data_IF_804641059581
#
_entry.id   IF_804641059581
#
_cell.length_a   1.000
_cell.length_b   1.000
_cell.length_c   1.000
_cell.angle_alpha   90.00
_cell.angle_beta   90.00
_cell.angle_gamma   90.00
#
_symmetry.space_group_name_H-M   'P 1'
#
loop_
_entity.id
_entity.type
_entity.pdbx_description
1 polymer ?
#
# COMPACT_ATOMS: atom_id res chain seq x y z
N UNK A 1 8.46 -22.89 1.42
CA UNK A 1 7.28 -23.51 2.21
C UNK A 1 6.42 -22.56 2.78
N UNK A 2 5.14 -22.18 1.79
CA UNK A 2 3.80 -20.95 2.25
C UNK A 2 2.86 -21.28 3.10
N UNK A 3 3.38 -20.60 3.79
CA UNK A 3 2.32 -20.14 5.36
C UNK A 3 1.92 -19.09 4.44
N UNK A 4 0.20 -19.32 4.09
CA UNK A 4 -0.47 -18.45 3.84
C UNK A 4 -1.36 -17.84 5.40
N UNK A 5 -0.99 -16.94 6.09
CA UNK A 5 -1.68 -16.59 7.48
C UNK A 5 -2.29 -15.77 7.25
N UNK A 6 -3.84 -16.09 6.48
CA UNK A 6 -4.85 -14.99 6.34
C UNK A 6 -5.60 -15.51 7.42
N UNK A 7 -5.49 -14.60 8.41
CA UNK A 7 -6.52 -14.14 9.35
C UNK A 7 -8.08 -13.42 9.11
N UNK A 8 -9.09 -14.21 8.99
CA UNK A 8 -10.06 -14.04 8.96
C UNK A 8 -10.72 -13.89 10.09
N UNK A 9 -11.66 -12.59 10.78
CA UNK A 9 -12.34 -12.57 11.95
C UNK A 9 -13.39 -11.45 11.67
N UNK A 10 -14.23 -11.73 10.97
CA UNK A 10 -15.86 -11.26 11.20
C UNK A 10 -16.46 -12.10 11.75
N UNK A 11 -17.08 -12.34 12.91
CA UNK A 11 -18.32 -12.67 13.10
C UNK A 11 -19.07 -11.21 14.64
N UNK A 12 -19.32 -10.24 14.22
CA UNK A 12 -21.11 -9.64 15.39
C UNK A 12 -22.32 -10.29 14.94
N UNK A 13 -22.56 -11.44 16.03
CA UNK A 13 -24.21 -11.52 15.83
C UNK A 13 -25.07 -10.90 16.66
N UNK A 14 -25.73 -10.15 15.80
CA UNK A 14 -27.26 -10.34 16.42
C UNK A 14 -28.23 -9.82 15.52
N UNK A 15 -29.29 -10.88 15.73
CA UNK A 15 -30.40 -10.89 14.86
C UNK A 15 -30.45 -11.93 14.39
N UNK A 16 -31.07 -13.26 15.09
CA UNK A 16 -30.87 -14.78 14.80
C UNK A 16 -32.13 -14.91 13.70
N UNK A 17 -32.79 -14.60 13.61
CA UNK A 17 -34.12 -15.30 12.57
C UNK A 17 -34.12 -15.16 11.04
N UNK A 18 -34.01 -13.60 10.39
CA UNK A 18 -34.26 -13.30 9.38
C UNK A 18 -33.14 -12.97 8.10
N UNK A 19 -32.21 -12.81 8.72
CA UNK A 19 -30.63 -12.78 8.42
C UNK A 19 -30.33 -14.10 7.84
N UNK A 20 -30.54 -15.25 7.91
CA UNK A 20 -30.04 -16.72 8.04
C UNK A 20 -30.41 -17.03 6.38
N UNK A 21 -31.45 -16.77 6.00
CA UNK A 21 -32.21 -17.13 4.80
C UNK A 21 -31.45 -15.76 3.64
N UNK A 22 -31.84 -14.67 3.79
CA UNK A 22 -30.95 -14.01 2.73
C UNK A 22 -29.69 -14.15 2.73
N UNK A 23 -28.95 -14.81 3.42
CA UNK A 23 -27.10 -15.11 3.58
C UNK A 23 -27.38 -16.61 3.12
N UNK A 24 -28.25 -17.32 2.90
CA UNK A 24 -28.00 -18.60 2.29
C UNK A 24 -28.97 -18.36 0.90
N UNK A 25 -29.58 -17.38 0.34
CA UNK A 25 -29.91 -17.79 -1.09
C UNK A 25 -28.81 -16.56 -1.58
N UNK A 26 -27.84 -16.02 -0.77
CA UNK A 26 -26.86 -14.79 -1.64
C UNK A 26 -25.91 -15.80 -1.70
N UNK A 27 -25.51 -16.28 -1.04
CA UNK A 27 -24.40 -17.92 -0.90
C UNK A 27 -24.77 -18.60 -2.40
N UNK A 28 -25.54 -19.49 -2.19
CA UNK A 28 -26.47 -20.11 -3.44
C UNK A 28 -26.16 -19.38 -4.62
N UNK A 29 -26.98 -18.01 -4.57
CA UNK A 29 -26.29 -17.22 -5.68
C UNK A 29 -25.12 -16.99 -6.35
N UNK A 30 -24.30 -16.75 -4.87
CA UNK A 30 -22.23 -16.92 -5.45
C UNK A 30 -21.73 -18.25 -6.31
N UNK A 31 -22.64 -19.13 -5.47
CA UNK A 31 -21.94 -20.68 -6.26
C UNK A 31 -22.72 -20.49 -7.14
N UNK A 32 -24.34 -20.23 -7.85
CA UNK A 32 -24.13 -20.20 -9.21
C UNK A 32 -23.41 -19.61 -10.03
N UNK A 33 -23.15 -18.39 -9.59
CA UNK A 33 -22.10 -17.40 -10.66
C UNK A 33 -20.40 -17.94 -10.78
N UNK A 34 -20.17 -18.45 -9.54
CA UNK A 34 -18.98 -19.42 -9.63
C UNK A 34 -18.72 -20.14 -10.64
N UNK A 35 -19.97 -21.26 -10.35
CA UNK A 35 -20.23 -22.37 -11.77
C UNK A 35 -20.07 -21.83 -12.68
N UNK A 36 -20.71 -20.83 -13.03
CA UNK A 36 -20.93 -20.20 -14.71
C UNK A 36 -19.68 -19.62 -15.31
N UNK A 37 -19.20 -19.05 -14.00
CA UNK A 37 -17.50 -18.52 -14.19
C UNK A 37 -16.31 -19.50 -14.35
N UNK A 38 -16.36 -20.78 -14.15
CA UNK A 38 -15.81 -21.87 -14.24
C UNK A 38 -15.98 -22.19 -16.31
N UNK A 39 -17.64 -22.48 -16.11
CA UNK A 39 -17.75 -22.69 -17.61
C UNK A 39 -17.28 -21.71 -18.51
N UNK A 40 -17.32 -20.74 -18.43
CA UNK A 40 -17.14 -19.23 -19.29
C UNK A 40 -15.14 -19.64 -19.01
N UNK A 41 -14.55 -19.94 -18.21
CA UNK A 41 -13.32 -19.97 -18.26
C UNK A 41 -12.37 -21.29 -18.63
N UNK A 42 -13.61 -22.56 -18.95
CA UNK A 42 -13.28 -23.43 -19.82
C UNK A 42 -13.64 -23.15 -21.36
N UNK A 43 -14.69 -22.65 -21.66
CA UNK A 43 -14.72 -22.16 -22.77
C UNK A 43 -13.62 -21.31 -23.44
N UNK A 44 -13.15 -20.28 -22.50
CA UNK A 44 -12.20 -19.56 -23.37
C UNK A 44 -10.50 -20.39 -23.64
N UNK A 45 -10.43 -20.67 -22.47
CA UNK A 45 -9.28 -21.91 -22.71
C UNK A 45 -9.39 -22.78 -23.89
N UNK A 46 -10.87 -23.36 -23.83
CA UNK A 46 -10.64 -23.90 -25.38
C UNK A 46 -10.67 -23.25 -26.61
N UNK A 47 -11.18 -22.26 -26.77
CA UNK A 47 -11.21 -20.96 -28.25
C UNK A 47 -9.44 -20.71 -27.65
N UNK A 48 -8.98 -20.58 -26.79
CA UNK A 48 -7.27 -20.22 -26.68
C UNK A 48 -6.16 -21.62 -27.60
N UNK A 49 -6.73 -22.64 -26.97
CA UNK A 49 -5.99 -23.56 -27.55
C UNK A 49 -6.65 -24.05 -29.21
N UNK A 50 -7.52 -23.83 -29.77
CA UNK A 50 -8.06 -23.42 -31.28
C UNK A 50 -7.31 -22.83 -31.61
N UNK A 51 -7.27 -21.20 -31.39
CA UNK A 51 -6.53 -20.10 -32.12
C UNK A 51 -5.41 -20.76 -31.92
N UNK A 52 -4.10 -20.49 -31.03
CA UNK A 52 -3.26 -21.82 -30.68
C UNK A 52 -2.99 -22.63 -31.67
N UNK A 53 -3.62 -23.66 -32.62
CA UNK A 53 -3.61 -24.72 -33.38
C UNK A 53 -3.79 -23.91 -34.66
N UNK A 54 -4.48 -22.82 -35.20
CA UNK A 54 -5.08 -22.36 -36.40
C UNK A 54 -3.66 -21.65 -36.42
N UNK A 55 -2.94 -20.92 -35.50
CA UNK A 55 -2.01 -20.17 -35.77
C UNK A 55 -0.84 -20.62 -36.46
N UNK A 56 -0.55 -21.54 -35.81
CA UNK A 56 0.67 -22.75 -36.07
C UNK A 56 0.73 -23.22 -37.48
N UNK A 57 -1.06 -23.64 -37.75
CA UNK A 57 -1.01 -24.25 -39.18
C UNK A 57 -0.64 -22.68 -40.54
N UNK A 58 -1.53 -21.99 -39.81
CA UNK A 58 -0.97 -20.74 -40.70
C UNK A 58 0.56 -20.06 -41.12
N UNK A 59 1.17 -20.87 -39.75
CA UNK A 59 2.78 -20.74 -39.86
C UNK A 59 3.20 -21.91 -40.78
N UNK A 60 2.84 -22.84 -40.84
CA UNK A 60 2.78 -23.73 -41.76
C UNK A 60 2.73 -23.42 -43.10
N UNK A 61 1.56 -23.00 -43.50
CA UNK A 61 0.84 -22.77 -44.43
C UNK A 61 2.20 -21.65 -45.50
N UNK A 62 2.14 -20.76 -44.12
CA UNK A 62 3.49 -19.65 -44.91
C UNK A 62 4.25 -19.86 -45.48
N UNK A 63 5.48 -20.76 -44.49
CA UNK A 63 6.49 -21.70 -45.07
C UNK A 63 6.47 -22.49 -46.25
N UNK A 64 5.48 -23.42 -46.36
CA UNK A 64 5.19 -23.51 -47.78
C UNK A 64 4.97 -22.97 -49.29
N UNK A 65 4.27 -21.61 -48.22
CA UNK A 65 4.26 -20.71 -49.85
C UNK A 65 5.36 -20.06 -49.99
N UNK A 66 6.64 -19.84 -49.08
CA UNK A 66 7.84 -19.43 -49.59
C UNK A 66 8.53 -20.47 -50.44
N UNK A 67 8.44 -21.64 -50.01
CA UNK A 67 9.01 -22.76 -51.06
C UNK A 67 8.62 -23.04 -51.91
N UNK A 68 7.06 -22.47 -52.63
CA UNK A 68 6.23 -22.48 -53.83
C UNK A 68 6.99 -21.36 -54.67
N UNK A 69 7.70 -20.27 -53.93
CA UNK A 69 7.75 -19.18 -54.52
C UNK A 69 9.46 -19.33 -54.91
N UNK A 70 10.07 -19.79 -53.95
CA UNK A 70 11.40 -20.25 -54.07
C UNK A 70 11.52 -21.33 -55.49
N UNK A 71 10.93 -22.26 -55.48
CA UNK A 71 10.31 -23.73 -56.49
C UNK A 71 10.54 -22.77 -58.00
N UNK A 72 9.97 -21.78 -58.01
CA UNK A 72 9.77 -20.79 -59.54
C UNK A 72 10.58 -19.51 -59.59
N UNK A 73 11.52 -19.21 -58.50
CA UNK A 73 12.91 -18.32 -58.93
C UNK A 73 13.56 -19.18 -59.70
N UNK A 74 13.68 -20.39 -58.91
CA UNK A 74 15.13 -21.40 -59.51
C UNK A 74 14.30 -21.93 -61.43
N UNK A 75 13.37 -21.85 -61.60
CA UNK A 75 12.63 -22.24 -63.06
C UNK A 75 12.86 -20.78 -64.04
N UNK A 76 13.12 -20.02 -63.48
CA UNK A 76 13.31 -18.26 -64.05
C UNK A 76 14.80 -18.04 -64.45
N UNK A 77 15.46 -18.44 -63.71
CA UNK A 77 17.18 -18.14 -63.33
C UNK A 77 17.63 -18.96 -64.27
N UNK A 78 17.55 -19.82 -64.85
CA UNK A 78 18.07 -21.10 -65.86
C UNK A 78 17.92 -20.01 -67.28
N UNK A 79 17.16 -18.90 -67.51
CA UNK A 79 16.64 -18.79 -68.48
C UNK A 79 17.07 -17.32 -68.78
N UNK A 80 17.94 -16.86 -68.23
CA UNK A 80 18.77 -15.31 -67.81
C UNK A 80 20.02 -14.98 -68.10
N UNK A 81 20.74 -16.32 -67.92
CA UNK A 81 22.30 -16.18 -68.05
C UNK A 81 22.26 -16.36 -69.53
N UNK A 82 21.34 -16.28 -70.57
CA UNK A 82 22.08 -15.60 -72.14
C UNK A 82 21.60 -14.68 -72.53
N UNK A 83 21.68 -13.02 -72.26
CA UNK A 83 22.39 -12.13 -73.49
C UNK A 83 23.42 -10.87 -72.77
N UNK A 84 24.27 -11.33 -72.98
CA UNK A 84 25.26 -9.78 -72.40
C UNK A 84 25.33 -9.06 -72.05
N UNK A 85 26.08 -8.02 -71.20
CA UNK A 85 27.12 -7.17 -71.26
C UNK A 85 27.42 -6.27 -71.99
N UNK A 86 28.49 -5.29 -71.68
CA UNK A 86 29.08 -3.94 -71.89
C UNK A 86 28.08 -2.95 -71.21
N UNK A 87 28.76 -2.10 -70.88
CA UNK A 87 30.46 -1.26 -70.65
C UNK A 87 30.58 0.13 -69.55
N UNK A 88 31.59 -0.22 -68.72
CA UNK A 88 32.34 0.76 -68.16
C UNK A 88 31.97 2.49 -68.33
N UNK A 89 31.94 3.44 -67.00
CA UNK A 89 33.32 4.08 -66.81
C UNK A 89 32.88 5.14 -65.96
N UNK A 90 33.68 5.58 -65.24
CA UNK A 90 34.21 6.58 -64.05
C UNK A 90 33.47 7.96 -63.44
N UNK A 91 33.29 8.12 -62.53
CA UNK A 91 33.46 8.82 -61.09
C UNK A 91 33.74 10.82 -61.67
N UNK A 92 32.73 11.34 -61.23
CA UNK A 92 32.51 11.86 -59.29
C UNK A 92 31.87 12.74 -58.62
N UNK A 93 31.44 12.73 -57.36
CA UNK A 93 30.93 13.74 -56.54
C UNK A 93 29.81 14.30 -56.56
N UNK A 94 29.07 15.04 -56.04
CA UNK A 94 28.42 15.76 -55.47
C UNK A 94 26.93 15.99 -55.61
N UNK A 95 26.18 15.90 -54.21
CA UNK A 95 24.76 15.78 -54.18
C UNK A 95 24.15 16.81 -54.12
N UNK A 96 22.95 16.42 -55.01
CA UNK A 96 21.75 17.44 -54.83
C UNK A 96 20.23 16.98 -54.18
N UNK A 97 19.75 17.56 -54.05
CA UNK A 97 18.38 17.76 -53.28
C UNK A 97 17.37 16.80 -53.74
N UNK A 98 16.30 16.83 -52.81
CA UNK A 98 15.03 16.01 -52.94
C UNK A 98 13.65 17.13 -53.71
N UNK A 99 13.17 16.72 -54.64
CA UNK A 99 11.65 17.03 -54.84
C UNK A 99 10.78 16.15 -55.06
N UNK A 100 9.42 16.44 -54.93
CA UNK A 100 8.42 15.86 -55.10
C UNK A 100 7.69 14.65 -55.89
N UNK A 101 6.45 13.98 -55.43
CA UNK A 101 5.52 14.42 -54.43
C UNK A 101 4.17 13.73 -55.02
N UNK A 102 2.89 13.78 -54.55
CA UNK A 102 1.79 13.31 -54.73
C UNK A 102 1.13 11.90 -54.37
N UNK A 103 0.24 11.26 -54.06
CA UNK A 103 -0.57 11.54 -53.75
C UNK A 103 -1.70 10.60 -53.24
N UNK A 104 -2.71 10.97 -52.52
CA UNK A 104 -4.34 10.36 -52.25
C UNK A 104 -4.54 8.97 -51.89
N UNK A 105 -4.98 8.25 -50.95
CA UNK A 105 -6.33 8.68 -50.20
C UNK A 105 -6.81 7.50 -48.97
N UNK A 106 -8.18 7.99 -47.70
CA UNK A 106 -8.92 7.24 -47.40
C UNK A 106 -8.48 7.17 -46.09
N UNK A 107 -9.09 7.82 -45.25
CA UNK A 107 -9.58 7.65 -43.70
C UNK A 107 -10.59 6.95 -43.86
N UNK A 108 -11.27 6.10 -42.84
CA UNK A 108 -11.83 4.69 -42.24
C UNK A 108 -11.89 5.13 -41.28
N UNK A 109 -12.73 5.85 -40.33
CA UNK A 109 -13.32 5.96 -38.72
C UNK A 109 -13.78 4.73 -38.33
N UNK A 110 -13.75 4.26 -37.39
CA UNK A 110 -14.07 3.16 -37.28
C UNK A 110 -14.74 3.69 -35.49
N UNK A 111 -15.69 3.76 -36.08
CA UNK A 111 -17.01 4.13 -34.31
C UNK A 111 -16.85 3.26 -33.49
N UNK A 112 -15.94 3.11 -32.61
CA UNK A 112 -16.15 2.01 -31.23
C UNK A 112 -17.11 2.89 -30.43
N UNK A 113 -18.71 2.54 -30.29
CA UNK A 113 -19.58 3.02 -28.98
C UNK A 113 -18.69 2.44 -27.98
N UNK A 114 -18.18 3.29 -26.86
CA UNK A 114 -17.88 3.36 -25.36
C UNK A 114 -18.94 3.12 -24.33
N UNK A 115 -19.53 1.88 -24.06
CA UNK A 115 -20.21 1.46 -23.10
C UNK A 115 -19.58 1.85 -22.11
N UNK A 116 -20.32 3.16 -21.45
CA UNK A 116 -19.89 3.45 -20.20
C UNK A 116 -20.78 2.52 -18.87
N UNK A 117 -19.81 2.27 -18.01
CA UNK A 117 -20.80 1.13 -17.12
C UNK A 117 -21.81 2.46 -16.35
N UNK A 118 -22.98 2.49 -15.72
CA UNK A 118 -23.83 3.06 -15.31
C UNK A 118 -23.26 3.77 -14.07
N UNK A 119 -23.15 5.21 -14.11
CA UNK A 119 -22.89 6.24 -12.81
C UNK A 119 -23.02 5.42 -11.56
N UNK A 120 -22.83 4.87 -10.76
CA UNK A 120 -23.20 4.57 -9.54
C UNK A 120 -23.03 5.84 -8.88
N UNK A 121 -24.02 6.65 -8.40
CA UNK A 121 -23.89 7.87 -7.37
C UNK A 121 -23.06 7.60 -6.50
N UNK A 122 -22.09 8.52 -6.62
CA UNK A 122 -21.16 8.40 -4.94
C UNK A 122 -21.51 8.55 -3.64
N UNK A 123 -21.84 7.23 -3.50
CA UNK A 123 -21.70 6.82 -2.08
C UNK A 123 -20.81 7.44 -1.27
N UNK A 124 -21.27 8.73 -0.59
CA UNK A 124 -19.80 9.30 0.10
C UNK A 124 -18.70 8.15 1.27
N UNK A 125 -18.81 6.95 0.75
CA UNK A 125 -18.21 5.83 1.23
C UNK A 125 -16.96 5.93 0.54
N UNK A 126 -15.66 6.19 0.87
CA UNK A 126 -13.63 6.61 0.39
C UNK A 126 -13.57 5.68 1.67
N UNK A 127 -12.73 4.25 0.62
CA UNK A 127 -12.34 3.43 1.43
C UNK A 127 -11.11 2.35 0.06
N UNK A 128 -10.26 2.16 0.30
CA UNK A 128 -9.49 1.36 -0.50
C UNK A 128 -8.68 0.22 0.11
N UNK A 129 -8.27 -0.52 -0.28
CA UNK A 129 -7.55 -2.11 -0.08
C UNK A 129 -6.90 -2.41 -1.38
N UNK A 130 -5.27 -2.77 -1.36
CA UNK A 130 -4.39 -2.73 -1.92
C UNK A 130 -3.23 -3.55 -1.40
N UNK A 131 -2.87 -4.54 -2.31
CA UNK A 131 -1.62 -5.04 -1.59
C UNK A 131 -0.52 -5.23 -2.62
N UNK A 132 0.44 -6.18 -2.62
CA UNK A 132 1.56 -6.10 -3.86
C UNK A 132 1.37 -7.64 -4.55
N UNK A 133 0.92 -8.12 -5.56
CA UNK A 133 0.65 -9.25 -6.55
C UNK A 133 1.74 -10.18 -5.57
N UNK A 134 3.18 -9.47 -6.04
CA UNK A 134 4.48 -10.77 -5.72
C UNK A 134 5.35 -9.36 -4.90
N UNK A 135 6.41 -10.16 -4.46
CA UNK A 135 7.51 -9.51 -3.45
C UNK A 135 8.05 -8.41 -4.19
N UNK A 136 8.60 -7.88 -3.73
CA UNK A 136 9.08 -6.65 -4.91
C UNK A 136 10.47 -7.01 -4.60
N UNK A 137 11.33 -6.94 -5.83
CA UNK A 137 12.55 -7.08 -6.51
C UNK A 137 13.85 -6.25 -5.30
N UNK A 138 14.05 -6.65 -3.77
CA UNK A 138 14.88 -5.77 -3.51
C UNK A 138 16.40 -5.59 -4.16
N UNK A 139 16.65 -4.85 -3.82
CA UNK A 139 17.09 -4.10 -2.72
C UNK A 139 16.13 -2.90 -3.15
N UNK A 140 15.41 -1.90 -2.70
CA UNK A 140 14.64 -0.60 -3.16
C UNK A 140 15.28 0.59 -2.82
N UNK A 141 14.75 1.29 -4.01
CA UNK A 141 15.69 2.76 -4.09
C UNK A 141 15.26 3.22 -2.71
N UNK A 142 16.51 4.30 -2.61
CA UNK A 142 15.96 5.19 -1.30
C UNK A 142 14.53 6.52 -1.83
N UNK A 143 13.32 6.39 -0.93
CA UNK A 143 12.60 7.30 -1.37
C UNK A 143 11.27 6.57 -2.25
N UNK A 144 11.58 4.98 -2.47
CA UNK A 144 10.97 4.41 -3.80
C UNK A 144 9.12 4.45 -3.14
N UNK A 145 8.64 4.88 -3.81
CA UNK A 145 6.91 4.76 -3.72
C UNK A 145 6.39 3.09 -3.68
N UNK A 146 6.06 3.03 -2.63
CA UNK A 146 5.54 1.38 -2.60
C UNK A 146 4.22 1.41 -3.73
N UNK A 147 3.92 0.82 -4.89
CA UNK A 147 2.94 0.54 -5.86
C UNK A 147 2.14 -0.65 -5.18
N UNK A 148 1.20 -0.84 -4.92
CA UNK A 148 0.28 -1.87 -4.57
C UNK A 148 -0.26 -2.06 -5.48
N UNK A 149 -0.12 -3.12 -6.71
CA UNK A 149 -0.45 -3.55 -7.79
C UNK A 149 -2.23 -4.12 -8.24
N UNK A 150 -2.49 -5.06 -6.77
CA UNK A 150 -3.52 -5.33 -6.53
C UNK A 150 -4.46 -4.56 -6.02
N UNK A 151 -6.13 -4.34 -6.40
CA UNK A 151 -6.43 -3.45 -5.49
C UNK A 151 -8.47 -4.20 -5.58
N UNK A 152 -8.42 -5.06 -5.16
CA UNK A 152 -9.96 -5.20 -4.69
C UNK A 152 -10.89 -4.46 -4.00
N UNK A 153 -10.61 -2.91 -3.40
CA UNK A 153 -11.25 -2.45 -3.00
C UNK A 153 -10.74 -0.78 -3.52
N UNK A 154 -12.19 0.03 -4.25
CA UNK A 154 -11.44 1.60 -4.22
C UNK A 154 -12.21 2.45 -4.45
N UNK A 155 -13.42 1.89 -3.03
CA UNK A 155 -14.90 3.21 -3.59
C UNK A 155 -14.11 4.41 -3.14
N UNK A 156 -14.52 5.16 -3.91
CA UNK A 156 -14.04 6.53 -4.28
C UNK A 156 -13.42 7.06 -5.36
N UNK A 157 -12.62 5.71 -5.68
CA UNK A 157 -11.65 5.52 -6.71
C UNK A 157 -10.35 6.59 -6.32
N UNK A 158 -9.96 6.40 -5.28
CA UNK A 158 -9.05 7.09 -4.54
C UNK A 158 -7.38 6.92 -5.24
N UNK A 159 -7.38 5.49 -4.39
CA UNK A 159 -6.64 5.02 -4.50
C UNK A 159 -5.79 4.55 -6.40
N UNK A 160 -4.39 5.12 -6.64
CA UNK A 160 -4.00 5.30 -8.32
C UNK A 160 -2.76 3.29 -8.16
N UNK A 161 -2.95 2.70 -8.34
CA UNK A 161 -1.87 1.50 -9.07
C UNK A 161 -0.60 2.06 -9.55
N UNK A 162 -0.64 2.30 -10.56
CA UNK A 162 0.45 3.05 -11.23
C UNK A 162 1.33 3.86 -10.41
N UNK A 163 1.18 4.70 -9.71
CA UNK A 163 1.74 5.22 -9.01
C UNK A 163 2.02 5.55 -7.69
N UNK A 164 0.80 4.67 -6.77
CA UNK A 164 0.70 3.90 -5.80
C UNK A 164 0.10 5.53 -4.56
N UNK A 165 -0.60 6.05 -5.16
CA UNK A 165 -0.83 7.26 -4.92
C UNK A 165 -2.16 7.05 -4.28
N UNK A 166 -2.64 7.68 -3.01
CA UNK A 166 -4.19 7.95 -3.04
C UNK A 166 -4.37 9.37 -2.71
N UNK A 167 -5.75 10.04 -3.81
CA UNK A 167 -6.19 11.13 -3.61
C UNK A 167 -7.35 10.94 -3.19
N UNK A 168 -7.47 11.88 -1.85
CA UNK A 168 -8.73 12.11 -1.17
C UNK A 168 -9.58 12.85 -1.97
N UNK A 169 -10.56 12.95 -2.38
CA UNK A 169 -12.09 13.01 -3.22
C UNK A 169 -12.77 13.94 -2.25
N UNK A 170 -12.42 14.02 -1.33
CA UNK A 170 -13.46 14.95 -0.43
C UNK A 170 -12.47 15.42 1.63
N UNK A 171 -12.84 16.11 1.58
CA UNK A 171 -12.29 16.55 3.02
C UNK A 171 -13.08 16.14 4.12
N UNK A 172 -11.89 15.37 5.04
CA UNK A 172 -12.30 14.90 6.28
C UNK A 172 -11.44 13.55 7.26
N UNK A 173 -11.78 13.18 8.06
CA UNK A 173 -10.73 11.96 8.98
C UNK A 173 -10.30 11.37 7.80
N UNK A 174 -9.16 10.86 8.34
CA UNK A 174 -8.84 9.41 7.48
C UNK A 174 -7.84 8.41 8.17
N UNK A 175 -8.73 6.96 8.16
CA UNK A 175 -7.65 5.98 8.61
C UNK A 175 -6.72 5.59 7.84
N UNK A 176 -5.27 5.45 8.06
CA UNK A 176 -4.34 4.49 6.86
C UNK A 176 -3.79 3.44 7.91
N UNK A 177 -3.69 2.28 7.32
CA UNK A 177 -2.88 0.98 7.94
C UNK A 177 -2.22 0.32 6.65
N UNK A 178 -1.02 0.40 7.18
CA UNK A 178 -0.33 -0.14 6.25
C UNK A 178 0.63 -1.63 6.87
N UNK A 179 1.09 -2.83 6.32
CA UNK A 179 1.94 -3.60 6.80
C UNK A 179 2.62 -4.04 5.83
N UNK A 180 3.82 -4.42 6.24
CA UNK A 180 4.84 -4.80 5.35
C UNK A 180 6.00 -5.57 6.13
N UNK A 181 6.45 -6.71 5.28
CA UNK A 181 7.54 -8.13 6.03
C UNK A 181 9.01 -7.66 5.82
N UNK A 182 9.94 -7.53 6.05
CA UNK A 182 11.41 -7.67 5.61
C UNK A 182 11.73 -9.23 5.46
N UNK A 183 12.47 -9.17 4.41
CA UNK A 183 12.83 -10.61 4.21
C UNK A 183 14.08 -11.09 5.36
N UNK A 184 14.29 -12.58 5.68
CA UNK A 184 15.42 -12.93 6.34
C UNK A 184 16.84 -11.71 6.28
N UNK A 185 17.85 -11.77 6.97
CA UNK A 185 18.87 -10.66 6.99
C UNK A 185 18.68 -9.44 6.14
N UNK A 186 17.73 -9.20 5.98
CA UNK A 186 16.82 -7.90 5.49
C UNK A 186 16.42 -7.06 6.34
N UNK A 187 16.47 -5.92 6.08
CA UNK A 187 15.49 -5.18 7.16
C UNK A 187 14.82 -3.40 6.03
N UNK A 188 13.13 -3.17 6.26
CA UNK A 188 12.29 -2.10 5.39
C UNK A 188 12.30 -1.15 6.76
N UNK A 189 12.19 0.37 6.05
CA UNK A 189 11.38 1.35 6.60
C UNK A 189 10.45 1.50 5.76
N UNK A 190 9.40 1.96 6.14
CA UNK A 190 8.69 2.83 5.72
C UNK A 190 8.03 4.26 6.20
N UNK A 191 7.74 4.84 5.14
CA UNK A 191 6.96 6.22 5.73
C UNK A 191 5.45 6.24 5.19
N UNK A 192 4.51 6.46 5.92
CA UNK A 192 3.62 7.22 5.63
C UNK A 192 3.31 8.88 5.08
N UNK A 193 2.86 9.30 4.04
CA UNK A 193 3.35 10.78 3.21
C UNK A 193 2.32 11.68 2.99
N UNK A 194 2.19 12.99 3.72
CA UNK A 194 1.01 13.37 3.52
C UNK A 194 1.54 15.00 2.98
N UNK A 195 1.26 15.03 1.71
CA UNK A 195 2.38 16.45 0.64
C UNK A 195 3.85 16.63 1.14
N UNK A 196 4.00 15.12 0.54
CA UNK A 196 5.70 14.98 1.33
C UNK A 196 6.28 15.10 2.96
N UNK A 197 5.30 15.62 3.36
CA UNK A 197 5.73 15.71 5.32
C UNK A 197 5.23 14.39 5.55
N UNK A 198 6.22 13.26 6.43
CA UNK A 198 6.30 12.15 7.11
C UNK A 198 4.97 12.30 8.04
N UNK A 199 4.20 11.39 8.33
CA UNK A 199 2.91 11.52 9.37
C UNK A 199 2.95 10.31 9.77
N UNK A 200 3.67 9.25 9.73
CA UNK A 200 4.01 7.95 10.31
C UNK A 200 5.31 7.44 9.96
N UNK A 201 5.63 6.15 10.24
CA UNK A 201 6.93 5.18 10.02
C UNK A 201 6.96 3.98 10.83
N UNK A 202 7.44 3.21 9.56
CA UNK A 202 7.58 1.93 10.49
C UNK A 202 8.55 1.20 10.16
N UNK A 203 9.25 -0.05 11.14
CA UNK A 203 10.37 -0.56 10.58
C UNK A 203 9.68 -2.15 10.64
N UNK A 204 10.78 -2.81 9.94
CA UNK A 204 10.66 -4.01 10.11
C UNK A 204 12.14 -4.63 10.29
N UNK A 205 12.56 -4.87 11.02
CA UNK A 205 14.40 -5.42 11.41
C UNK A 205 14.45 -7.06 11.53
N UNK A 206 15.06 -7.29 10.09
CA UNK A 206 15.46 -8.55 10.35
C UNK A 206 17.03 -8.79 10.36
N UNK A 207 18.02 -7.78 10.27
CA UNK A 207 19.34 -7.52 9.84
C UNK A 207 19.90 -8.80 10.38
N UNK A 208 19.99 -9.20 11.88
CA UNK A 208 20.44 -10.13 12.67
C UNK A 208 19.85 -11.32 13.00
N UNK A 209 18.65 -11.35 11.76
CA UNK A 209 17.73 -12.24 12.18
C UNK A 209 17.98 -13.65 10.65
N UNK A 210 17.47 -14.87 11.28
CA UNK A 210 17.17 -15.99 10.25
C UNK A 210 15.75 -16.12 10.38
N UNK A 211 14.81 -15.28 10.46
CA UNK A 211 13.53 -15.38 10.14
C UNK A 211 13.00 -13.92 9.72
N UNK A 212 11.54 -13.94 9.13
CA UNK A 212 10.96 -12.76 8.51
C UNK A 212 10.54 -12.17 9.93
N UNK A 213 10.55 -10.51 9.69
CA UNK A 213 10.42 -9.27 10.74
C UNK A 213 9.08 -8.68 9.78
N UNK A 214 7.75 -8.40 10.69
CA UNK A 214 7.04 -7.66 10.04
C UNK A 214 6.20 -6.68 10.95
N UNK A 215 6.37 -5.42 10.06
CA UNK A 215 5.61 -3.94 10.76
C UNK A 215 4.17 -3.77 10.23
N UNK A 216 3.23 -3.11 11.39
CA UNK A 216 2.04 -2.27 10.96
C UNK A 216 2.00 -1.07 11.84
N UNK A 217 1.75 -0.29 10.63
CA UNK A 217 1.30 1.60 11.31
C UNK A 217 -0.02 1.40 10.89
N UNK A 218 -0.70 2.43 12.10
CA UNK A 218 -1.78 3.14 12.08
C UNK A 218 -1.88 4.51 12.42
N UNK A 219 -2.21 5.15 11.17
CA UNK A 219 -1.98 6.84 11.29
C UNK A 219 -3.60 7.47 11.64
N UNK A 220 -4.17 8.76 11.66
CA UNK A 220 -5.41 9.11 11.80
C UNK A 220 -5.04 10.41 11.48
N UNK A 221 -5.46 11.23 10.48
CA UNK A 221 -5.38 12.19 9.73
C UNK A 221 -6.52 12.61 9.39
N UNK A 222 -6.61 14.08 9.74
CA UNK A 222 -7.42 15.01 8.48
C UNK A 222 -6.86 15.50 7.61
N UNK A 223 -7.43 15.43 6.56
CA UNK A 223 -7.52 15.72 4.79
C UNK A 223 -8.28 16.66 4.97
N UNK A 224 -7.77 17.86 4.34
CA UNK A 224 -8.44 18.91 3.75
C UNK A 224 -8.57 18.86 2.24
N UNK A 225 -9.11 19.01 1.56
CA UNK A 225 -9.58 19.59 0.15
C UNK A 225 -9.08 20.74 -0.29
N UNK A 226 -8.29 21.74 -0.35
CA UNK A 226 -8.45 22.86 -0.95
C UNK A 226 -8.81 23.43 -2.07
N UNK A 227 -10.04 23.68 -2.27
CA UNK A 227 -10.65 24.31 -3.70
C UNK A 227 -9.58 25.66 -4.02
N UNK A 228 -8.24 25.05 -5.00
CA UNK A 228 -7.84 26.47 -5.13
C UNK A 228 -8.83 26.56 -6.39
N UNK A 229 -9.70 27.97 -6.35
CA UNK A 229 -9.99 28.95 -7.15
C UNK A 229 -8.48 29.81 -7.57
N UNK A 230 -8.22 29.60 -9.16
CA UNK A 230 -7.03 29.35 -9.91
C UNK A 230 -5.63 28.84 -9.66
N UNK A 231 -5.67 29.10 -11.18
CA UNK A 231 -4.34 28.01 -11.44
C UNK A 231 -3.17 27.96 -10.95
N UNK A 232 -2.84 27.28 -10.23
CA UNK A 232 -1.50 26.40 -10.06
C UNK A 232 -1.17 25.10 -9.73
N UNK A 233 -1.55 23.79 -10.29
CA UNK A 233 -1.64 22.48 -10.08
C UNK A 233 -0.18 22.58 -9.35
N UNK A 234 -0.44 22.40 -7.61
CA UNK A 234 0.87 21.65 -6.80
C UNK A 234 0.30 20.30 -7.04
N UNK A 235 1.01 19.52 -7.46
CA UNK A 235 0.43 17.84 -7.21
C UNK A 235 0.87 17.45 -5.92
N UNK A 236 -0.15 17.27 -5.15
CA UNK A 236 -0.56 17.18 -3.90
C UNK A 236 -0.85 15.22 -3.49
N UNK A 237 0.30 14.70 -3.12
CA UNK A 237 0.07 13.39 -3.42
C UNK A 237 0.44 12.79 -1.73
N UNK A 238 -0.14 11.59 -1.25
CA UNK A 238 0.02 11.11 -0.30
C UNK A 238 0.03 9.42 -0.38
N UNK A 239 1.40 9.29 0.00
CA UNK A 239 2.43 8.10 -0.30
C UNK A 239 2.95 6.71 0.53
N UNK A 240 2.57 5.79 0.61
CA UNK A 240 3.52 5.15 1.28
C UNK A 240 4.66 5.09 0.63
N UNK A 241 6.38 5.68 1.19
CA UNK A 241 7.66 5.39 0.10
C UNK A 241 8.37 4.62 1.42
N UNK A 242 9.01 3.73 0.76
CA UNK A 242 10.09 3.14 1.71
C UNK A 242 11.92 3.78 1.71
N UNK A 243 12.59 4.06 2.90
CA UNK A 243 13.21 4.42 2.78
C UNK A 243 14.18 3.43 3.39
N UNK A 244 15.08 3.01 1.57
CA UNK A 244 16.30 2.15 1.57
C UNK A 244 16.00 0.94 2.60
N UNK A 245 16.41 0.10 1.94
CA UNK A 245 16.01 -1.45 2.06
C UNK A 245 17.79 -2.14 2.09
N UNK A 246 18.03 -2.96 3.10
CA UNK A 246 19.28 -3.50 2.88
C UNK A 246 18.45 -5.27 2.52
N UNK A 247 18.90 -5.79 1.12
CA UNK A 247 18.74 -7.15 0.80
C UNK A 247 19.90 -7.55 0.64
N UNK A 248 19.63 -8.93 1.25
CA UNK A 248 20.35 -10.05 1.15
C UNK A 248 20.90 -10.42 -0.39
N UNK A 249 21.71 -10.03 -0.71
CA UNK A 249 22.13 -10.18 -2.65
C UNK A 249 23.59 -10.84 -2.00
N UNK A 250 24.53 -11.96 -2.19
CA UNK A 250 26.06 -12.36 -1.43
C UNK A 250 26.73 -11.52 -1.98
N UNK A 251 26.52 -10.43 -3.53
CA UNK A 251 27.51 -10.08 -4.34
C UNK A 251 28.38 -8.78 -3.80
N UNK A 252 28.10 -8.22 -2.41
CA UNK A 252 28.61 -6.39 -2.49
C UNK A 252 29.05 -6.19 -0.62
N UNK A 253 30.09 -6.72 -0.43
CA UNK A 253 30.83 -6.48 0.77
C UNK A 253 31.13 -4.78 0.70
N UNK A 254 29.72 -4.00 1.69
CA UNK A 254 30.21 -2.91 2.13
C UNK A 254 30.41 -2.98 3.33
N UNK A 255 31.63 -2.56 4.49
CA UNK A 255 31.75 -2.27 5.30
C UNK A 255 31.38 -1.23 5.78
N UNK A 256 30.31 -0.61 6.21
CA UNK A 256 29.66 0.60 6.37
C UNK A 256 28.53 0.48 7.80
N UNK A 257 29.09 1.24 8.93
CA UNK A 257 28.19 1.71 10.15
C UNK A 257 26.64 2.37 9.27
N UNK A 258 25.76 2.08 9.64
CA UNK A 258 24.49 2.68 9.28
C UNK A 258 24.90 4.88 9.53
N UNK A 259 24.62 5.31 8.67
CA UNK A 259 24.59 7.03 8.35
C UNK A 259 23.78 7.25 9.69
N UNK A 260 23.93 7.62 10.91
CA UNK A 260 23.27 8.41 11.74
C UNK A 260 22.66 10.21 11.25
N UNK A 261 22.97 10.27 9.63
CA UNK A 261 22.31 11.64 9.32
C UNK A 261 21.29 11.52 8.53
N UNK A 262 20.20 11.90 9.45
CA UNK A 262 18.98 12.02 8.80
C UNK A 262 19.23 13.72 9.16
N UNK A 263 19.38 14.16 7.82
CA UNK A 263 19.23 15.72 7.67
C UNK A 263 17.89 16.41 7.96
N UNK A 264 17.55 16.81 9.02
CA UNK A 264 16.45 18.14 8.99
C UNK A 264 16.20 18.94 8.09
N UNK A 265 15.26 18.27 7.31
CA UNK A 265 14.62 18.76 6.00
C UNK A 265 14.01 19.95 6.63
N UNK A 266 14.32 21.69 6.51
CA UNK A 266 13.83 22.43 6.44
C UNK A 266 13.05 23.28 6.02
N UNK A 267 11.87 22.46 6.11
CA UNK A 267 10.79 22.87 5.66
C UNK A 267 10.01 23.88 6.23
N UNK A 268 9.84 25.08 5.33
CA UNK A 268 9.95 26.46 6.27
C UNK A 268 7.83 26.53 5.96
N UNK A 269 7.34 26.07 7.38
CA UNK A 269 6.12 26.25 7.71
C UNK A 269 5.48 27.17 7.42
N UNK A 270 4.40 27.48 6.52
CA UNK A 270 3.63 28.09 5.86
C UNK A 270 3.06 28.20 7.21
N UNK A 271 3.09 29.46 8.05
CA UNK A 271 1.95 29.00 9.15
C UNK A 271 0.97 29.60 8.73
N UNK A 272 -0.10 29.02 8.04
CA UNK A 272 -1.68 28.84 8.38
C UNK A 272 -1.86 29.01 9.44
N UNK A 273 -2.53 29.87 10.04
CA UNK A 273 -2.81 29.94 11.34
C UNK A 273 -4.02 29.45 11.41
N UNK A 274 -4.15 28.07 12.07
CA UNK A 274 -4.76 26.95 12.58
C UNK A 274 -5.62 27.16 13.95
N UNK A 275 -5.87 28.61 13.97
CA UNK A 275 -6.31 29.51 15.12
C UNK A 275 -8.10 29.14 14.77
N UNK A 276 -8.48 28.27 14.02
CA UNK A 276 -10.35 27.90 13.87
C UNK A 276 -10.45 26.48 14.25
N UNK A 277 -10.49 26.29 15.53
CA UNK A 277 -11.29 24.58 15.24
C UNK A 277 -12.69 24.77 14.02
N UNK A 278 -12.24 23.95 13.13
CA UNK A 278 -13.20 23.06 12.59
C UNK A 278 -13.89 22.56 13.47
N UNK A 279 -14.92 22.82 13.99
CA UNK A 279 -15.94 22.23 14.90
C UNK A 279 -16.18 21.43 13.99
N UNK A 280 -15.45 19.91 14.24
CA UNK A 280 -15.83 18.58 13.49
C UNK A 280 -16.26 18.09 15.05
N UNK A 281 -17.85 17.24 14.51
CA UNK A 281 -18.12 16.70 15.96
C UNK A 281 -17.50 15.46 15.59
N UNK A 282 -16.56 15.06 15.09
CA UNK A 282 -15.30 13.65 14.98
C UNK A 282 -14.91 14.14 16.25
N UNK A 283 -14.35 12.44 16.39
CA UNK A 283 -13.43 12.14 18.10
C UNK A 283 -12.34 10.70 17.04
N UNK A 284 -10.96 11.72 16.96
CA UNK A 284 -10.25 11.08 16.84
C UNK A 284 -8.96 11.47 17.17
N UNK A 285 -7.69 10.77 17.33
CA UNK A 285 -6.56 11.07 17.63
C UNK A 285 -5.33 10.12 17.00
N UNK A 286 -4.45 10.79 17.21
CA UNK A 286 -3.39 9.56 16.26
C UNK A 286 -1.83 10.75 17.33
N UNK A 287 -1.13 9.76 18.22
CA UNK A 287 0.08 10.39 19.17
C UNK A 287 1.40 9.21 18.86
N UNK A 288 1.98 10.05 19.31
CA UNK A 288 3.50 9.30 19.72
C UNK A 288 4.28 9.72 20.94
N UNK A 289 5.24 8.64 21.37
CA UNK A 289 6.17 8.85 22.43
C UNK A 289 7.06 9.72 21.37
N UNK A 290 7.66 10.75 21.83
CA UNK A 290 8.44 12.11 21.72
C UNK A 290 9.74 11.60 21.60
N UNK A 291 9.79 10.56 22.34
CA UNK A 291 11.57 10.16 23.41
C UNK A 291 11.50 8.71 23.48
N UNK A 292 12.56 7.84 23.49
CA UNK A 292 12.75 6.61 24.09
C UNK A 292 12.20 6.16 25.52
N UNK A 293 11.39 5.58 25.93
CA UNK A 293 10.58 4.83 27.43
C UNK A 293 11.95 3.76 28.03
N UNK A 294 12.78 4.47 29.01
CA UNK A 294 13.86 3.37 29.28
C UNK A 294 13.44 2.35 30.52
N UNK A 295 12.56 3.17 31.01
CA UNK A 295 11.80 1.97 32.42
C UNK A 295 10.48 1.59 32.63
N UNK A 296 10.18 1.19 31.52
CA UNK A 296 8.20 0.73 31.51
C UNK A 296 8.17 -0.23 32.49
N UNK A 297 8.58 0.30 33.73
CA UNK A 297 8.14 -0.53 34.91
C UNK A 297 6.31 -0.77 35.10
N UNK A 298 6.02 -1.76 36.16
CA UNK A 298 4.74 -2.14 36.15
C UNK A 298 3.74 -1.10 36.43
N UNK A 299 2.47 -0.84 36.02
CA UNK A 299 1.33 0.01 36.16
C UNK A 299 2.00 1.04 35.40
N UNK A 300 2.59 1.09 34.36
CA UNK A 300 3.15 2.68 34.25
C UNK A 300 2.08 2.65 32.88
N UNK A 301 1.55 3.88 33.10
CA UNK A 301 0.97 4.74 31.83
C UNK A 301 1.73 5.05 30.89
N UNK A 302 2.00 4.86 29.63
CA UNK A 302 2.39 5.42 28.10
C UNK A 302 1.74 6.94 28.34
N UNK A 303 2.74 8.22 28.10
CA UNK A 303 1.78 9.10 28.03
C UNK A 303 2.86 9.60 26.47
N UNK A 304 1.94 9.09 25.58
CA UNK A 304 1.99 9.46 24.59
C UNK A 304 2.60 11.15 23.85
N UNK A 305 2.93 11.73 23.97
CA UNK A 305 3.32 13.04 24.40
C UNK A 305 3.14 14.00 22.82
N UNK A 306 3.25 13.42 21.99
CA UNK A 306 2.95 14.17 21.01
C UNK A 306 1.67 13.75 20.05
N UNK A 307 0.84 14.96 20.06
CA UNK A 307 -0.54 15.07 19.11
C UNK A 307 0.06 15.19 17.71
N UNK A 308 -0.25 14.58 16.73
CA UNK A 308 -0.09 14.92 15.52
C UNK A 308 -1.89 14.91 14.93
N UNK A 309 -2.56 14.31 15.79
CA UNK A 309 -3.73 14.75 15.21
C UNK A 309 -4.56 14.21 16.48
N UNK A 310 -5.70 15.57 16.94
CA UNK A 310 -6.33 15.17 18.47
C UNK A 310 -7.95 15.94 18.10
N UNK A 311 -8.56 15.08 17.35
CA UNK A 311 -9.91 15.81 16.61
C UNK A 311 -10.96 15.67 17.68
N UNK A 312 -11.36 17.21 18.40
CA UNK A 312 -12.57 16.94 19.60
C UNK A 312 -11.38 17.31 21.04
N UNK A 313 -10.29 16.99 20.77
CA UNK A 313 -9.47 17.13 21.88
C UNK A 313 -9.60 16.44 23.54
N UNK A 314 -9.83 15.02 22.55
CA UNK A 314 -10.50 14.28 24.03
C UNK A 314 -9.01 13.39 24.44
N UNK A 315 -7.97 13.53 23.38
CA UNK A 315 -6.47 12.65 24.34
C UNK A 315 -6.22 13.32 24.60
N UNK A 316 -5.65 13.30 25.74
CA UNK A 316 -4.53 14.22 26.82
C UNK A 316 -2.64 13.83 26.43
N UNK A 317 -2.44 14.66 26.14
CA UNK A 317 -0.52 14.32 25.63
C UNK A 317 0.00 14.38 27.26
N UNK A 318 -0.43 15.24 28.09
CA UNK A 318 0.06 15.08 29.28
C UNK A 318 -0.34 13.94 30.12
N UNK A 319 -1.25 13.33 29.90
CA UNK A 319 -1.67 12.07 30.98
C UNK A 319 -1.91 10.81 29.86
N UNK A 320 -1.41 10.74 28.64
CA UNK A 320 -1.83 9.62 27.85
C UNK A 320 -2.81 8.76 28.57
N UNK A 321 -4.02 9.58 28.11
CA UNK A 321 -5.65 9.46 28.28
C UNK A 321 -6.41 10.20 27.58
N UNK A 322 -7.35 8.58 26.80
CA UNK A 322 -8.30 9.53 26.05
C UNK A 322 -9.88 9.45 27.02
N UNK A 323 -10.21 10.49 27.35
CA UNK A 323 -11.69 10.68 27.73
C UNK A 323 -12.78 10.87 27.17
N UNK A 324 -13.77 9.73 27.05
CA UNK A 324 -14.76 9.61 26.10
C UNK A 324 -15.97 10.69 25.88
N UNK A 325 -16.34 11.53 25.31
CA UNK A 325 -16.94 12.55 24.77
C UNK A 325 -18.54 12.06 24.88
N UNK A 326 -18.83 10.74 24.71
CA UNK A 326 -20.36 10.76 24.46
C UNK A 326 -20.10 8.77 24.25
N UNK A 327 -21.42 8.38 24.23
CA UNK A 327 -21.54 6.96 24.36
C UNK A 327 -21.21 6.78 22.85
N UNK A 328 -20.63 5.12 22.53
CA UNK A 328 -20.49 4.66 21.00
C UNK A 328 -19.29 3.85 21.15
N UNK A 329 -19.27 3.28 19.59
CA UNK A 329 -18.47 2.55 19.46
C UNK A 329 -17.08 3.02 19.36
N UNK A 330 -16.08 2.85 19.89
CA UNK A 330 -14.53 2.86 19.51
C UNK A 330 -13.67 2.16 19.03
N UNK A 331 -12.64 2.49 18.27
CA UNK A 331 -11.98 1.78 17.78
C UNK A 331 -10.18 2.82 18.88
N UNK A 332 -9.32 1.66 19.40
CA UNK A 332 -7.91 2.15 19.47
C UNK A 332 -6.96 1.16 18.90
N UNK A 333 -5.87 1.54 18.22
CA UNK A 333 -4.75 0.82 17.65
C UNK A 333 -3.39 1.06 18.26
N UNK A 334 -2.85 0.49 18.85
CA UNK A 334 -1.34 1.16 19.41
C UNK A 334 -0.18 -0.38 19.31
N UNK A 335 0.48 0.56 18.69
CA UNK A 335 2.16 0.36 18.60
C UNK A 335 3.40 0.39 19.34
N UNK A 336 3.87 -0.75 19.98
CA UNK A 336 4.94 -0.32 20.72
C UNK A 336 6.83 -1.10 19.85
N UNK A 337 7.67 -0.50 20.36
CA UNK A 337 8.61 -0.91 19.69
C UNK A 337 9.59 -1.44 21.18
N UNK A 338 9.85 -2.40 21.03
CA UNK A 338 11.28 -3.13 22.26
C UNK A 338 12.19 -2.76 21.60
N UNK A 339 13.12 -2.76 22.62
CA UNK A 339 14.52 -2.89 22.18
C UNK A 339 15.45 -3.46 22.29
N UNK A 340 16.31 -4.06 22.01
CA UNK A 340 17.11 -5.22 21.55
C UNK A 340 17.31 -5.67 22.82
N UNK A 341 17.45 -7.71 22.94
CA UNK A 341 17.53 -8.39 24.77
C UNK A 341 16.11 -7.96 25.85
N UNK A 342 15.29 -7.47 24.91
CA UNK A 342 13.96 -6.84 26.22
C UNK A 342 12.99 -7.59 25.80
N UNK A 343 11.79 -7.19 26.63
CA UNK A 343 10.11 -7.50 26.23
C UNK A 343 9.73 -6.52 27.20
N UNK A 344 8.57 -6.34 26.45
CA UNK A 344 7.39 -5.20 26.90
C UNK A 344 5.80 -6.38 26.35
N UNK A 345 5.58 -5.82 27.62
CA UNK A 345 3.85 -6.19 27.61
C UNK A 345 3.09 -4.97 27.89
N UNK A 346 2.20 -4.71 27.45
CA UNK A 346 1.45 -3.21 27.38
C UNK A 346 -0.22 -4.01 26.78
N UNK A 347 -0.92 -2.86 27.55
CA UNK A 347 -2.86 -3.12 27.75
C UNK A 347 -2.89 -2.12 27.41
N UNK A 348 -4.65 -1.98 26.58
CA UNK A 348 -5.50 -1.09 26.53
C UNK A 348 -6.15 -1.26 27.84
N UNK A 349 -6.84 -0.05 28.60
CA UNK A 349 -7.28 -0.42 29.90
C UNK A 349 -8.30 0.61 29.78
N UNK A 350 -9.68 0.24 30.14
CA UNK A 350 -10.84 1.56 29.76
C UNK A 350 -11.58 1.23 31.71
N UNK A 351 -11.41 2.53 32.16
CA UNK A 351 -11.88 2.43 33.42
C UNK A 351 -10.92 1.64 34.41
N UNK A 352 -9.72 1.55 34.29
CA UNK A 352 -8.90 0.76 35.29
C UNK A 352 -9.31 -0.99 34.73
N UNK A 353 -9.78 -1.40 33.93
CA UNK A 353 -9.65 -2.66 33.45
C UNK A 353 -9.03 -3.08 32.19
N UNK A 354 -8.51 -4.19 32.11
CA UNK A 354 -7.63 -4.57 31.21
C UNK A 354 -8.88 -4.90 29.62
N UNK A 355 -8.69 -4.26 28.58
CA UNK A 355 -10.01 -5.46 27.35
C UNK A 355 -8.57 -5.93 26.52
N UNK A 356 -7.41 -5.20 26.62
CA UNK A 356 -6.87 -6.06 25.36
C UNK A 356 -5.20 -5.79 25.98
N UNK A 357 -4.47 -6.87 25.22
CA UNK A 357 -2.80 -7.10 25.90
C UNK A 357 -1.94 -7.41 24.47
N UNK A 358 -1.15 -6.88 24.82
CA UNK A 358 0.43 -7.20 23.33
C UNK A 358 1.77 -7.70 24.40
N UNK A 359 2.24 -8.92 23.70
CA UNK A 359 3.89 -8.49 23.57
C UNK A 359 4.29 -8.66 22.85
N UNK A 360 5.37 -7.83 23.04
CA UNK A 360 6.65 -7.56 22.40
C UNK A 360 7.65 -8.31 22.86
N UNK A 361 8.58 -9.09 22.18
CA UNK A 361 9.91 -9.97 23.36
C UNK A 361 10.73 -9.82 22.05
N UNK A 362 12.13 -9.19 22.17
CA UNK A 362 13.08 -9.17 21.63
C UNK A 362 14.65 -9.72 21.93
N UNK A 363 13.99 -10.53 23.02
CA UNK A 363 14.93 -11.60 23.98
C UNK A 363 15.97 -12.76 23.00
N UNK A 364 15.29 -13.26 21.93
CA UNK A 364 15.45 -14.20 21.21
C UNK A 364 16.41 -14.00 20.01
N UNK A 365 16.10 -12.43 19.48
CA UNK A 365 16.83 -11.88 18.40
C UNK A 365 17.50 -10.77 18.80
N UNK A 366 18.16 -10.28 17.67
CA UNK A 366 19.76 -9.10 17.71
C UNK A 366 18.69 -8.23 17.51
N UNK A 367 17.30 -7.81 17.25
CA UNK A 367 16.58 -6.88 16.49
C UNK A 367 15.72 -6.34 17.66
N UNK A 368 15.41 -4.92 16.61
CA UNK A 368 14.16 -4.22 17.45
C UNK A 368 13.49 -4.54 16.81
N UNK A 369 12.10 -5.26 17.97
CA UNK A 369 11.12 -5.85 17.53
C UNK A 369 9.79 -4.18 17.54
N UNK A 370 8.63 -5.10 16.76
CA UNK A 370 7.59 -3.84 16.98
C UNK A 370 6.10 -5.00 17.44
N UNK A 371 4.83 -4.85 18.09
CA UNK A 371 4.03 -5.31 18.11
C UNK A 371 2.44 -4.27 17.99
N UNK A 372 1.79 -4.49 17.68
CA UNK A 372 0.84 -3.65 16.93
C UNK A 372 -0.42 -4.26 17.13
N UNK A 373 -1.17 -3.87 18.06
CA UNK A 373 -2.95 -4.82 18.61
C UNK A 373 -4.20 -3.68 17.93
N UNK A 374 -5.03 -3.68 17.93
CA UNK A 374 -6.82 -3.13 17.24
C UNK A 374 -7.30 -4.01 18.21
N UNK A 375 -8.64 -2.84 19.06
CA UNK A 375 -9.60 -3.74 20.06
C UNK A 375 -10.82 -2.42 19.41
N UNK A 376 -11.92 -2.99 19.48
CA UNK A 376 -13.16 -2.30 19.26
C UNK A 376 -13.86 -2.28 20.40
N UNK A 377 -14.29 -1.11 21.24
CA UNK A 377 -14.81 -1.12 22.41
C UNK A 377 -15.95 -0.21 22.28
N UNK A 378 -16.99 -0.54 23.25
CA UNK A 378 -18.30 0.17 23.68
C UNK A 378 -17.80 1.17 24.90
N UNK A 379 -17.93 2.49 24.65
CA UNK A 379 -17.46 3.37 25.79
C UNK A 379 -18.86 4.26 25.83
N UNK A 380 -18.99 4.61 27.21
CA UNK A 380 -19.89 5.86 27.48
C UNK A 380 -19.08 6.92 27.86
N UNK A 381 -20.18 8.24 27.81
CA UNK A 381 -19.54 9.33 27.77
C UNK A 381 -18.75 9.60 29.66
N UNK A 382 -17.25 10.13 29.52
CA UNK A 382 -16.73 10.03 30.79
C UNK A 382 -15.75 8.60 31.05
N UNK A 383 -15.82 7.62 30.59
CA UNK A 383 -15.22 6.46 30.26
C UNK A 383 -13.56 6.86 29.49
N UNK A 384 -12.59 6.50 30.24
CA UNK A 384 -11.29 6.70 30.27
C UNK A 384 -10.12 5.68 29.51
N UNK A 385 -9.86 5.84 28.58
CA UNK A 385 -9.18 4.93 27.79
C UNK A 385 -7.40 5.31 27.71
N UNK A 386 -6.74 4.59 28.09
CA UNK A 386 -5.09 4.83 27.80
C UNK A 386 -4.63 3.16 27.49
N UNK A 387 -2.83 4.03 27.25
CA UNK A 387 -2.29 2.32 26.90
C UNK A 387 -1.10 2.26 28.63
N UNK A 388 -0.98 0.90 29.17
CA UNK A 388 0.18 0.57 30.24
C UNK A 388 0.45 -0.45 30.27
N UNK A 389 1.66 -0.59 31.11
CA UNK A 389 2.19 -1.75 31.41
C UNK A 389 1.28 -2.31 32.57
N UNK A 390 0.93 -4.09 32.48
CA UNK A 390 0.57 -4.52 33.06
C UNK A 390 1.06 -4.68 34.82
N UNK A 391 0.32 -5.14 35.65
CA UNK A 391 1.14 -5.40 36.84
C UNK A 391 1.97 -6.63 37.34
N UNK A 392 1.49 -7.82 36.46
CA UNK A 392 2.12 -8.79 36.27
C UNK A 392 1.79 -9.58 34.45
N UNK A 393 2.52 -10.27 34.02
CA UNK A 393 4.00 -10.28 33.99
C UNK A 393 4.99 -8.29 33.94
N UNK A 394 6.05 -8.56 34.44
CA UNK A 394 6.92 -7.15 34.67
C UNK A 394 7.39 -7.08 32.92
N UNK A 395 7.50 -6.29 32.54
CA UNK A 395 8.15 -6.04 31.01
C UNK A 395 9.71 -5.57 31.50
N UNK A 396 10.95 -6.14 30.79
CA UNK A 396 12.01 -5.78 31.22
C UNK A 396 12.82 -5.32 29.52
N UNK A 397 12.79 -4.31 29.44
CA UNK A 397 13.39 -3.53 28.11
C UNK A 397 13.06 -2.35 27.82
N UNK A 398 13.64 -1.62 26.87
CA UNK A 398 13.40 -0.20 26.55
C UNK A 398 12.31 -0.09 25.84
N UNK A 399 11.43 0.69 25.76
CA UNK A 399 10.75 1.44 24.62
C UNK A 399 11.36 2.14 23.37
N UNK A 400 11.21 1.34 22.54
CA UNK A 400 12.06 2.83 21.35
C UNK A 400 10.56 3.47 21.12
N UNK A 401 11.05 5.06 21.17
CA UNK A 401 10.67 6.04 20.31
C UNK A 401 11.72 7.28 19.30
N UNK A 402 12.00 6.91 18.38
CA UNK A 402 12.48 7.85 17.70
C UNK A 402 12.48 7.36 15.94
N UNK A 403 12.80 8.60 15.28
CA UNK A 403 12.97 8.33 13.96
C UNK A 403 12.60 7.43 13.28
N UNK A 404 13.36 6.49 13.71
CA UNK A 404 13.16 4.96 12.83
C UNK A 404 12.30 4.25 13.31
N UNK A 405 11.94 3.64 14.86
CA UNK A 405 11.11 2.69 15.60
C UNK A 405 10.31 4.00 16.08
N UNK A 406 9.01 4.63 15.58
CA UNK A 406 7.71 5.32 16.30
C UNK A 406 6.89 4.30 16.99
N UNK A 407 7.08 4.50 18.29
CA UNK A 407 5.47 3.71 19.33
C UNK A 407 4.49 4.75 19.39
N UNK A 408 3.39 4.38 18.81
CA UNK A 408 2.37 5.20 18.97
C UNK A 408 0.99 4.22 19.26
N UNK A 409 -0.11 5.67 19.65
CA UNK A 409 -1.37 5.20 19.74
C UNK A 409 -2.41 5.95 19.18
N UNK A 410 -3.22 5.34 18.90
CA UNK A 410 -4.45 6.16 18.03
C UNK A 410 -5.99 5.62 18.23
N UNK A 411 -6.95 6.29 18.17
CA UNK A 411 -8.06 5.87 17.99
C UNK A 411 -8.81 7.14 17.86
N UNK A 412 -10.37 6.10 17.06
CA UNK A 412 -11.77 6.84 16.57
C UNK A 412 -12.62 6.53 17.11
N UNK A 413 -13.74 7.13 16.73
CA UNK A 413 -15.29 6.97 17.09
C UNK A 413 -16.02 6.33 15.93
N UNK A 414 -16.68 5.19 15.39
CA UNK A 414 -17.15 4.32 14.73
C UNK A 414 -18.57 5.60 14.52
N UNK A 415 -18.91 5.66 13.33
CA UNK A 415 -19.70 6.56 12.63
C UNK A 415 -21.40 6.22 13.23
#
# INVERSE_FOLDING_TARGET
>A
MLVILVIWFFAFQCTLGDLNTNLEEKIGTLEKKLELLSDVVFRLSSEKDELKARMKALEESGTNANRLENCKCETLQNNVEKQSVLSSSNATNGKEEKKKGFNQHEDISINSKRIVPPTSTPTGVIAFHAYLSHDSSGPLPMHHILKFDMVPLNKGNGYKAFDGIFIASMSGTYVFSWSFMSDVHGNVLTELTKNADVIGNRFADSLNSAVYDFSTGTVVVDILQVLDTDEQQKDDFKTVKSIGTNSSNPGFKERGTAPDTFGKASSKRLLLSDNQPVTTNGVAFFAYLSRDEPNPVTHKTFVFDVDHTNIGGHYSHHTGVFTCPSHGVYVFSWSIYCDVSGYVYSELVVNSSSVSGTFVGSQSVGNVLSSTDLVIVVLNAGDEAYIRTPLNPASSGKVRSHAQFRSTFSGWKLI
#
